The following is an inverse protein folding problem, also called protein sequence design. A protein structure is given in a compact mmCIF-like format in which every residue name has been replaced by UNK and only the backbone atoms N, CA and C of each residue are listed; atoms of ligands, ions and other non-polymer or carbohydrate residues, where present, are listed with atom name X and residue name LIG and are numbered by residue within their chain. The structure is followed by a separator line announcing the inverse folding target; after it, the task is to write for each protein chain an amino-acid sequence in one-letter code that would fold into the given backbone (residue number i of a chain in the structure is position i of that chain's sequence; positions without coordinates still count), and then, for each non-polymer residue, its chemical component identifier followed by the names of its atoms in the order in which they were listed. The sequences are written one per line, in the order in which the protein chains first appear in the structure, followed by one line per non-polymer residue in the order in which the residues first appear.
data_IF_456312585680
#
_entry.id   IF_456312585680
#
_cell.length_a   1.000
_cell.length_b   1.000
_cell.length_c   1.000
_cell.angle_alpha   90.00
_cell.angle_beta   90.00
_cell.angle_gamma   90.00
#
_symmetry.space_group_name_H-M   'P 1'
#
loop_
_entity.id
_entity.type
_entity.pdbx_description
1 polymer ?
#
# COMPACT_ATOMS: atom_id res chain seq x y z
N UNK A 1 0.11 7.08 21.12
CA UNK A 1 1.22 7.59 21.11
C UNK A 1 1.07 8.00 19.55
N UNK A 2 0.50 7.48 18.54
CA UNK A 2 0.16 8.10 17.18
C UNK A 2 -0.46 9.35 17.31
N UNK A 3 -1.78 9.20 18.05
CA UNK A 3 -2.83 10.24 18.63
C UNK A 3 -2.28 12.09 19.01
N UNK A 4 -1.07 11.41 19.68
CA UNK A 4 -0.11 12.97 20.24
C UNK A 4 0.44 13.25 19.20
N UNK A 5 1.08 12.62 18.61
CA UNK A 5 1.66 13.31 17.47
C UNK A 5 0.92 14.07 16.64
N UNK A 6 -0.48 13.09 16.27
CA UNK A 6 -1.08 14.02 15.25
C UNK A 6 -1.49 15.54 15.65
N UNK A 7 -2.40 15.18 17.37
CA UNK A 7 -2.30 16.50 17.63
C UNK A 7 -1.49 17.31 17.97
N UNK A 8 -0.28 17.47 18.03
CA UNK A 8 0.80 18.30 17.80
C UNK A 8 1.26 18.66 16.41
N UNK A 9 1.40 17.99 15.94
CA UNK A 9 1.65 18.25 14.14
C UNK A 9 1.13 17.27 13.38
N UNK A 10 0.00 17.35 12.37
CA UNK A 10 -0.27 15.96 11.36
C UNK A 10 0.61 16.22 10.11
N UNK A 11 1.30 17.73 9.80
CA UNK A 11 2.16 17.08 8.67
C UNK A 11 3.17 16.30 8.76
N UNK A 12 3.40 16.43 10.26
CA UNK A 12 4.75 15.13 10.59
C UNK A 12 4.15 13.87 10.21
N UNK A 13 3.09 13.90 10.70
CA UNK A 13 2.59 12.48 11.08
C UNK A 13 2.31 11.67 9.34
N UNK A 14 1.85 12.54 8.13
CA UNK A 14 1.42 12.76 7.09
C UNK A 14 2.71 12.03 6.68
N UNK A 15 3.96 13.19 6.46
CA UNK A 15 5.18 13.01 6.29
C UNK A 15 5.55 11.34 6.60
N UNK A 16 5.71 11.30 7.85
CA UNK A 16 6.14 9.95 8.79
C UNK A 16 5.61 8.58 7.33
N UNK A 17 3.89 8.97 7.67
CA UNK A 17 3.35 7.46 6.88
C UNK A 17 3.61 7.64 5.73
N UNK A 18 3.93 8.54 4.82
CA UNK A 18 4.22 8.26 3.17
C UNK A 18 5.68 8.09 3.24
N UNK A 19 6.67 7.89 3.72
CA UNK A 19 7.91 7.34 3.97
C UNK A 19 7.56 6.06 4.26
N UNK A 20 7.05 5.21 5.39
CA UNK A 20 6.88 3.97 5.58
C UNK A 20 6.08 3.56 4.38
N UNK A 21 5.31 4.12 3.58
CA UNK A 21 4.63 3.40 2.31
C UNK A 21 5.33 3.21 1.40
N UNK A 22 6.20 4.34 1.35
CA UNK A 22 7.75 4.27 0.42
C UNK A 22 8.67 2.82 0.45
N UNK A 23 8.51 2.91 1.81
CA UNK A 23 9.54 1.36 1.98
C UNK A 23 8.48 0.30 1.81
N UNK A 24 7.61 0.16 2.36
CA UNK A 24 6.48 -0.71 1.81
C UNK A 24 6.15 -1.05 0.69
N UNK A 25 6.33 -0.24 -0.73
CA UNK A 25 6.46 -0.08 -1.94
C UNK A 25 7.67 -1.14 -2.37
N UNK A 26 8.74 -0.89 -1.59
CA UNK A 26 10.22 -1.30 -1.79
C UNK A 26 10.02 -2.73 -1.57
N UNK A 27 9.80 -3.33 -0.22
CA UNK A 27 9.42 -4.52 -0.01
C UNK A 27 8.53 -5.17 -0.43
N UNK A 28 7.91 -5.01 -0.97
CA UNK A 28 6.28 -5.63 -2.06
C UNK A 28 7.28 -6.28 -3.26
N UNK A 29 8.13 -5.15 -3.62
CA UNK A 29 8.81 -4.97 -5.16
C UNK A 29 9.79 -6.63 -4.33
N UNK A 30 10.63 -6.29 -3.34
CA UNK A 30 11.40 -7.42 -3.38
C UNK A 30 10.80 -8.78 -3.24
N UNK A 31 9.84 -8.56 -2.68
CA UNK A 31 8.23 -10.02 -2.56
C UNK A 31 8.34 -10.30 -3.75
N UNK A 32 7.84 -9.41 -4.43
CA UNK A 32 7.62 -10.18 -5.91
C UNK A 32 8.77 -10.49 -6.80
N UNK A 33 9.82 -9.99 -6.86
CA UNK A 33 11.07 -10.17 -7.10
C UNK A 33 11.38 -11.55 -7.20
N UNK A 34 11.33 -11.75 -5.32
CA UNK A 34 12.34 -13.40 -4.97
C UNK A 34 11.46 -14.49 -5.11
N UNK A 35 9.11 -14.05 -5.01
CA UNK A 35 8.51 -15.32 -5.99
C UNK A 35 9.31 -15.13 -6.94
N UNK A 36 9.32 -14.75 -8.62
CA UNK A 36 9.51 -14.75 -9.75
C UNK A 36 10.49 -15.51 -9.88
N UNK A 37 12.08 -15.48 -8.56
CA UNK A 37 12.63 -16.29 -8.72
C UNK A 37 12.53 -17.41 -8.30
N UNK A 38 11.38 -17.84 -7.44
CA UNK A 38 11.23 -18.97 -7.16
C UNK A 38 12.09 -19.34 -5.54
N UNK A 39 12.13 -18.05 -5.25
CA UNK A 39 13.01 -18.46 -3.69
C UNK A 39 11.66 -18.59 -2.87
N UNK A 40 10.22 -18.19 -2.85
CA UNK A 40 9.39 -18.42 -2.13
C UNK A 40 8.61 -19.20 -2.53
N UNK A 41 8.81 -20.86 -2.23
CA UNK A 41 8.43 -21.88 -2.53
C UNK A 41 7.14 -22.27 -1.96
N UNK A 42 6.62 -21.55 -1.01
CA UNK A 42 5.00 -21.28 -0.39
C UNK A 42 4.55 -20.73 -0.76
N UNK A 43 5.00 -19.62 -1.44
CA UNK A 43 4.09 -19.06 -2.48
C UNK A 43 4.27 -18.72 -3.72
N UNK A 44 4.61 -19.64 -4.27
CA UNK A 44 4.68 -19.53 -5.75
C UNK A 44 3.59 -20.49 -6.30
N UNK A 45 3.12 -21.60 -5.90
CA UNK A 45 1.53 -21.65 -6.18
C UNK A 45 0.34 -21.73 -5.08
N UNK A 46 0.59 -21.39 -4.65
CA UNK A 46 -0.55 -20.48 -3.43
C UNK A 46 -1.61 -19.89 -4.23
N UNK A 47 -2.46 -20.12 -4.21
CA UNK A 47 -3.85 -19.42 -4.71
C UNK A 47 -4.69 -18.32 -3.69
N UNK A 48 -4.45 -17.21 -4.59
CA UNK A 48 -5.36 -16.11 -3.73
C UNK A 48 -6.79 -16.42 -2.60
N UNK A 49 -5.98 -15.81 -1.49
CA UNK A 49 -7.21 -15.72 -0.44
C UNK A 49 -8.84 -15.52 -0.84
N UNK A 50 -9.90 -16.14 -0.56
CA UNK A 50 -11.20 -15.59 -1.20
C UNK A 50 -11.22 -14.42 -0.90
N UNK A 51 -11.02 -13.74 0.42
CA UNK A 51 -11.20 -12.46 0.91
C UNK A 51 -10.66 -11.16 -0.12
N UNK A 52 -9.27 -11.60 -0.73
CA UNK A 52 -8.77 -10.87 -1.13
C UNK A 52 -8.94 -10.68 -2.91
N UNK A 53 -9.44 -12.33 -3.40
CA UNK A 53 -10.21 -12.08 -4.88
C UNK A 53 -11.24 -11.25 -4.76
N UNK A 54 -12.38 -11.11 -3.46
CA UNK A 54 -13.27 -10.22 -3.65
C UNK A 54 -12.88 -8.88 -3.54
N UNK A 55 -12.06 -8.33 -2.30
CA UNK A 55 -11.81 -7.12 -2.21
C UNK A 55 -11.07 -6.37 -3.13
N UNK A 56 -10.27 -6.80 -3.78
CA UNK A 56 -9.64 -5.94 -5.02
C UNK A 56 -9.97 -6.79 -6.91
N UNK A 57 -11.37 -7.77 -6.53
CA UNK A 57 -11.68 -7.90 -7.56
C UNK A 57 -11.65 -8.83 -8.99
N UNK A 58 -10.05 -9.62 -8.06
CA UNK A 58 -9.64 -10.17 -8.68
C UNK A 58 -9.84 -11.56 -9.61
N UNK A 59 -9.60 -11.99 -10.83
CA UNK A 59 -9.73 -13.11 -11.40
C UNK A 59 -10.06 -14.76 -10.53
N UNK A 60 -10.93 -15.33 -10.41
CA UNK A 60 -11.10 -16.45 -9.38
C UNK A 60 -9.69 -17.50 -9.64
N UNK A 61 -8.72 -17.47 -10.26
CA UNK A 61 -7.91 -18.47 -10.41
C UNK A 61 -6.31 -17.50 -10.27
N UNK A 62 -6.82 -16.35 -9.57
CA UNK A 62 -5.89 -15.20 -8.78
C UNK A 62 -4.98 -16.23 -8.31
N UNK A 63 -3.41 -15.86 -8.20
CA UNK A 63 -2.22 -16.27 -7.08
C UNK A 63 -1.57 -15.37 -6.28
N UNK A 64 -1.06 -15.75 -5.10
CA UNK A 64 -0.38 -15.06 -4.23
C UNK A 64 0.58 -13.92 -4.87
N UNK A 65 0.96 -14.20 -6.24
CA UNK A 65 1.59 -12.89 -6.64
C UNK A 65 0.55 -11.88 -7.36
N UNK A 66 -0.63 -12.07 -7.77
CA UNK A 66 -1.72 -10.91 -7.70
C UNK A 66 -1.87 -10.43 -6.59
N UNK A 67 -1.96 -10.89 -5.68
CA UNK A 67 -2.27 -10.54 -4.14
C UNK A 67 -1.43 -9.37 -3.74
N UNK A 68 0.04 -10.07 -4.15
CA UNK A 68 1.33 -8.88 -3.78
C UNK A 68 1.24 -7.50 -5.00
N UNK A 69 1.05 -7.90 -5.73
CA UNK A 69 0.93 -6.82 -7.19
C UNK A 69 -0.26 -5.53 -6.63
N UNK A 70 -1.34 -6.26 -6.07
CA UNK A 70 -2.19 -5.40 -5.75
C UNK A 70 -2.07 -4.15 -4.79
N UNK A 71 -1.77 -5.17 -3.14
CA UNK A 71 -1.03 -4.51 -2.30
C UNK A 71 -0.18 -3.29 -2.41
N UNK A 72 0.51 -3.92 -3.16
CA UNK A 72 1.63 -2.80 -3.46
C UNK A 72 1.02 -1.50 -4.34
N UNK A 73 0.21 -1.66 -4.82
CA UNK A 73 -0.08 -0.71 -5.69
C UNK A 73 -0.71 0.04 -5.01
N UNK A 74 -2.10 -0.51 -3.56
CA UNK A 74 -2.50 0.15 -2.65
C UNK A 74 -1.48 1.20 -1.76
N UNK A 75 -0.33 0.44 -1.43
CA UNK A 75 0.66 1.41 -0.78
C UNK A 75 1.63 2.04 -1.61
N UNK A 76 1.24 2.60 -2.58
CA UNK A 76 1.94 3.27 -3.96
C UNK A 76 0.83 4.47 -3.72
N UNK A 77 -0.49 4.09 -3.54
CA UNK A 77 -1.11 4.90 -3.69
C UNK A 77 -1.79 5.95 -2.38
N UNK A 78 -0.96 4.98 -1.11
CA UNK A 78 -1.22 5.56 0.28
C UNK A 78 0.06 6.51 0.44
N UNK A 79 1.38 6.38 -0.22
CA UNK A 79 2.45 6.89 -0.04
C UNK A 79 2.13 8.44 -0.76
N UNK A 80 1.33 8.31 -2.18
CA UNK A 80 1.28 9.51 -2.88
C UNK A 80 -0.01 10.38 -1.73
N UNK A 81 -0.62 9.70 -1.38
CA UNK A 81 -1.43 10.44 -0.49
C UNK A 81 -1.20 11.16 0.53
N UNK A 82 -0.37 10.54 1.39
CA UNK A 82 0.13 10.84 2.76
C UNK A 82 1.20 11.90 2.44
N UNK A 83 2.22 11.57 1.33
CA UNK A 83 2.65 12.84 0.86
C UNK A 83 2.24 14.36 0.68
N UNK A 84 1.01 14.14 -0.18
CA UNK A 84 0.51 15.35 -0.57
C UNK A 84 0.12 15.84 0.70
N UNK A 85 -1.21 15.42 1.02
CA UNK A 85 -1.84 15.88 2.84
C UNK A 85 -0.37 16.27 3.62
N UNK A 86 0.64 15.92 3.51
CA UNK A 86 2.07 16.47 4.23
C UNK A 86 2.62 17.48 3.65
N UNK A 87 2.16 17.89 2.22
CA UNK A 87 2.68 19.04 1.98
C UNK A 87 1.42 20.19 1.46
N UNK A 88 0.02 19.87 1.78
CA UNK A 88 -0.80 21.16 1.95
C UNK A 88 -0.83 21.49 2.80
N UNK A 89 -1.49 22.99 2.64
CA UNK A 89 -2.35 23.92 3.32
C UNK A 89 -3.55 23.61 3.69
N UNK A 90 -3.86 23.68 5.35
CA UNK A 90 -4.98 23.60 6.09
C UNK A 90 -6.52 23.56 4.89
N UNK A 91 -6.60 25.40 4.42
CA UNK A 91 -7.46 25.73 3.60
C UNK A 91 -7.33 25.03 2.17
N UNK A 92 -6.21 24.15 1.69
CA UNK A 92 -6.64 23.44 0.61
C UNK A 92 -7.44 22.35 0.50
N UNK A 93 -8.61 22.08 -0.43
CA UNK A 93 -9.46 20.62 -0.63
C UNK A 93 -8.68 19.44 -0.75
N UNK A 94 -8.74 18.30 -0.49
CA UNK A 94 -8.18 17.01 -0.52
C UNK A 94 -8.20 17.13 -1.77
N UNK A 95 -7.25 16.60 -2.54
CA UNK A 95 -7.43 16.68 -4.20
C UNK A 95 -7.90 14.85 -4.81
N UNK A 96 -7.96 13.80 -3.67
CA UNK A 96 -8.36 12.61 -3.65
C UNK A 96 -9.82 12.34 -3.64
N UNK A 97 -10.13 11.95 -4.38
CA UNK A 97 -11.87 11.47 -4.52
C UNK A 97 -11.87 9.76 -4.06
N UNK A 98 -13.32 9.66 -3.66
CA UNK A 98 -14.05 8.20 -2.94
C UNK A 98 -13.32 7.25 -4.39
N UNK A 99 -12.40 6.30 -3.90
CA UNK A 99 -12.23 5.13 -5.42
C UNK A 99 -11.21 5.44 -6.54
N UNK A 100 -10.51 6.51 -6.12
CA UNK A 100 -9.18 6.88 -7.35
C UNK A 100 -8.21 6.32 -6.55
#
# INVERSE_FOLDING_TARGET
MFWIAYFLSPRFCHKFVGYLEEEAVKTYTHCIESLDKGELKLWENTKAPQIAVCYWRLPADAMMRDVLLAIRADEGHHREVNHTLGSMRPSETNPFGPGQ
#
